data_IF_708852763470
#
_entry.id   IF_708852763470
#
_cell.length_a   1.000
_cell.length_b   1.000
_cell.length_c   1.000
_cell.angle_alpha   90.00
_cell.angle_beta   90.00
_cell.angle_gamma   90.00
#
_symmetry.space_group_name_H-M   'P 1'
#
loop_
_entity.id
_entity.type
_entity.pdbx_description
1 polymer ?
#
# COMPACT_ATOMS: atom_id res chain seq x y z
N UNK A 1 -18.45 38.33 0.57
CA UNK A 1 -17.80 37.60 0.54
C UNK A 1 -17.56 37.38 1.83
N UNK A 2 -17.45 37.89 2.71
CA UNK A 2 -16.62 37.37 4.17
C UNK A 2 -17.62 36.52 5.11
N UNK A 3 -19.20 36.76 5.18
CA UNK A 3 -20.03 36.02 5.43
C UNK A 3 -20.05 34.63 5.29
N UNK A 4 -20.30 34.44 3.83
CA UNK A 4 -19.67 32.54 3.04
C UNK A 4 -18.33 31.81 3.97
N UNK A 5 -17.51 32.90 4.00
CA UNK A 5 -16.20 31.86 4.49
C UNK A 5 -15.87 31.95 5.65
N UNK A 6 -16.97 32.88 6.66
CA UNK A 6 -17.17 31.96 8.17
C UNK A 6 -17.85 30.86 8.37
N UNK A 7 -18.95 30.96 7.74
CA UNK A 7 -20.19 29.91 7.93
C UNK A 7 -19.27 28.74 7.32
N UNK A 8 -18.27 28.54 6.04
CA UNK A 8 -17.49 27.60 5.61
C UNK A 8 -16.22 27.10 6.60
N UNK A 9 -15.58 28.01 7.31
CA UNK A 9 -14.90 27.73 8.18
C UNK A 9 -15.61 26.84 9.47
N UNK A 10 -16.50 27.42 9.91
CA UNK A 10 -17.06 26.52 10.94
C UNK A 10 -18.05 24.99 10.61
N UNK A 11 -18.03 24.72 9.39
CA UNK A 11 -18.31 23.29 9.24
C UNK A 11 -17.87 22.54 8.83
N UNK A 12 -16.57 23.14 8.27
CA UNK A 12 -15.30 22.22 8.40
C UNK A 12 -14.33 21.63 9.93
N UNK A 13 -14.57 22.62 10.99
CA UNK A 13 -14.29 21.83 12.38
C UNK A 13 -15.29 20.80 13.02
N UNK A 14 -15.78 20.92 11.90
CA UNK A 14 -17.78 19.80 12.47
C UNK A 14 -16.77 18.45 12.47
N UNK A 15 -17.25 17.62 13.68
CA UNK A 15 -17.13 15.61 13.40
C UNK A 15 -18.32 15.60 13.06
N UNK A 16 -17.63 14.59 11.94
CA UNK A 16 -18.43 13.95 10.92
C UNK A 16 -18.86 14.68 9.60
N UNK A 17 -18.69 16.28 9.23
CA UNK A 17 -18.80 16.99 7.97
C UNK A 17 -17.50 16.53 7.39
N UNK A 18 -17.81 16.46 6.03
CA UNK A 18 -16.26 16.55 4.93
C UNK A 18 -15.74 17.41 4.98
N UNK A 19 -14.18 17.82 5.43
CA UNK A 19 -13.45 18.52 5.63
C UNK A 19 -13.28 19.16 3.91
N UNK A 20 -13.13 19.80 3.34
CA UNK A 20 -12.71 20.51 2.11
C UNK A 20 -10.88 20.55 1.94
N UNK A 21 -10.29 19.11 1.63
CA UNK A 21 -9.01 19.14 1.78
C UNK A 21 -8.15 20.26 0.29
N UNK A 22 -9.08 20.61 -0.55
CA UNK A 22 -8.39 20.93 -1.74
C UNK A 22 -8.48 22.61 -2.11
N UNK A 23 -8.82 23.24 -0.82
CA UNK A 23 -9.08 24.74 -0.74
C UNK A 23 -9.77 25.20 -1.44
N UNK A 24 -11.00 24.55 -2.02
CA UNK A 24 -11.54 24.88 -2.96
C UNK A 24 -11.24 25.28 -4.63
N UNK A 25 -10.06 24.18 -4.78
CA UNK A 25 -9.34 24.21 -6.20
C UNK A 25 -9.92 23.11 -7.22
N UNK A 26 -10.57 23.06 -7.90
CA UNK A 26 -11.30 21.89 -8.46
C UNK A 26 -10.21 21.05 -9.12
N UNK A 27 -10.34 19.79 -8.56
CA UNK A 27 -9.15 18.29 -9.23
C UNK A 27 -9.68 18.71 -10.65
N UNK A 28 -8.10 18.54 -11.41
CA UNK A 28 -8.48 18.32 -13.21
C UNK A 28 -8.70 17.30 -13.46
N UNK A 29 -7.02 16.31 -13.29
CA UNK A 29 -6.77 15.24 -13.80
C UNK A 29 -6.84 14.69 -12.60
N UNK A 30 -7.03 13.13 -12.21
CA UNK A 30 -6.93 11.81 -11.56
C UNK A 30 -6.24 10.64 -11.84
N UNK A 31 -5.64 9.60 -11.27
CA UNK A 31 -5.00 8.92 -12.36
C UNK A 31 -4.46 7.98 -11.05
N UNK A 32 -5.16 6.81 -11.14
CA UNK A 32 -5.06 5.59 -9.97
C UNK A 32 -4.59 4.25 -10.27
N UNK A 33 -3.27 3.60 -9.99
CA UNK A 33 -2.66 2.48 -10.31
C UNK A 33 -2.90 1.53 -9.40
N UNK A 34 -3.44 1.93 -7.87
CA UNK A 34 -3.70 0.73 -7.35
C UNK A 34 -4.43 1.41 -6.27
N UNK A 35 -4.68 0.68 -5.22
CA UNK A 35 -5.65 1.18 -3.66
C UNK A 35 -4.42 2.08 -2.85
N UNK A 36 -4.70 3.18 -2.66
CA UNK A 36 -3.89 4.28 -1.83
C UNK A 36 -2.02 4.59 -2.44
N UNK A 37 -2.22 4.38 -4.01
CA UNK A 37 -1.24 4.48 -5.32
C UNK A 37 -1.77 5.60 -5.91
N UNK A 38 -2.33 6.79 -5.71
CA UNK A 38 -2.84 7.56 -6.42
C UNK A 38 -1.84 8.85 -7.22
N UNK A 39 -2.22 9.69 -8.42
CA UNK A 39 -1.67 11.32 -8.29
C UNK A 39 -2.41 11.79 -8.86
N UNK A 40 -2.39 12.94 -8.60
CA UNK A 40 -3.54 14.06 -9.15
C UNK A 40 -3.23 15.56 -9.18
N UNK A 41 -4.09 16.21 -10.55
CA UNK A 41 -3.42 17.47 -10.44
C UNK A 41 -4.69 18.36 -9.59
N UNK A 42 -4.12 19.68 -9.11
CA UNK A 42 -4.51 20.41 -8.35
C UNK A 42 -4.52 21.70 -9.21
N UNK A 43 -4.93 22.16 -9.62
CA UNK A 43 -5.08 23.73 -11.14
C UNK A 43 -3.87 23.25 -11.54
N UNK A 44 -2.66 23.99 -10.91
CA UNK A 44 -1.25 23.95 -11.31
C UNK A 44 -0.15 23.31 -10.94
N UNK A 45 -0.47 22.67 -9.55
CA UNK A 45 0.17 21.71 -8.71
C UNK A 45 -0.12 20.44 -8.73
N UNK A 46 0.73 19.43 -8.30
CA UNK A 46 0.21 17.89 -9.08
C UNK A 46 0.91 17.23 -7.03
N UNK A 47 -0.33 16.49 -6.59
CA UNK A 47 0.08 15.86 -5.54
C UNK A 47 -0.17 13.91 -5.46
N UNK A 48 1.11 13.58 -5.06
CA UNK A 48 1.29 12.08 -5.58
C UNK A 48 1.04 11.60 -4.15
N UNK A 49 0.19 10.18 -3.82
CA UNK A 49 0.28 9.25 -2.83
C UNK A 49 0.93 8.00 -2.97
N UNK A 50 1.72 7.72 -2.59
CA UNK A 50 2.12 5.74 -2.78
C UNK A 50 2.76 5.41 -1.97
N UNK A 51 1.64 4.41 -1.11
CA UNK A 51 2.29 3.55 -0.11
C UNK A 51 3.18 2.60 -0.17
N UNK A 52 4.21 2.36 0.49
CA UNK A 52 5.34 1.53 0.26
C UNK A 52 6.59 2.04 -0.22
N UNK A 53 6.93 3.12 -0.68
CA UNK A 53 7.42 3.77 -1.35
C UNK A 53 8.32 4.64 -1.14
N UNK A 54 9.70 5.10 -1.00
CA UNK A 54 10.22 5.54 -0.23
C UNK A 54 10.11 6.91 -0.05
N UNK A 55 10.03 7.88 0.69
CA UNK A 55 9.32 9.63 0.42
C UNK A 55 10.88 10.45 -0.44
N UNK A 56 11.86 10.01 -0.33
CA UNK A 56 12.63 10.36 -1.56
C UNK A 56 12.07 9.97 -2.60
N UNK A 57 12.01 9.72 -3.05
CA UNK A 57 11.59 8.65 -4.34
C UNK A 57 10.19 9.49 -4.72
N UNK A 58 9.39 9.92 -4.15
CA UNK A 58 8.17 9.90 -4.33
C UNK A 58 8.28 11.84 -4.50
N UNK A 59 9.13 12.10 -3.73
CA UNK A 59 9.47 13.83 -4.19
C UNK A 59 10.24 13.97 -5.17
N UNK A 60 11.22 13.57 -5.70
CA UNK A 60 12.25 13.34 -6.59
C UNK A 60 12.03 12.73 -8.03
N UNK A 61 11.32 11.65 -7.96
CA UNK A 61 11.22 10.99 -8.90
C UNK A 61 9.64 11.04 -9.50
N UNK A 62 8.82 11.00 -8.85
CA UNK A 62 7.28 10.55 -9.19
C UNK A 62 6.81 11.87 -9.85
N UNK A 63 6.27 11.98 -10.85
CA UNK A 63 5.44 12.38 -11.71
C UNK A 63 4.46 12.20 -12.35
N UNK A 64 3.60 13.00 -11.96
CA UNK A 64 1.70 12.63 -12.78
C UNK A 64 1.45 12.11 -13.73
N UNK A 65 2.71 12.20 -15.05
CA UNK A 65 2.89 11.91 -16.36
C UNK A 65 3.06 10.45 -16.47
N UNK A 66 3.80 10.05 -15.39
CA UNK A 66 4.67 8.37 -15.64
C UNK A 66 3.08 7.56 -15.10
N UNK A 67 2.33 8.19 -14.50
CA UNK A 67 1.00 7.10 -13.77
C UNK A 67 0.37 6.84 -14.90
N UNK A 68 0.26 8.63 -15.96
CA UNK A 68 -1.14 8.43 -16.73
C UNK A 68 -0.08 7.67 -18.33
N UNK A 69 0.82 7.56 -18.22
CA UNK A 69 1.71 6.66 -19.13
C UNK A 69 1.50 5.31 -18.64
N UNK A 70 1.64 5.04 -17.70
CA UNK A 70 1.52 3.41 -17.23
C UNK A 70 -0.06 2.97 -17.35
N UNK A 71 -0.87 3.57 -17.08
CA UNK A 71 -2.53 3.74 -17.22
C UNK A 71 -2.75 3.38 -18.80
N UNK A 72 -2.27 4.27 -19.64
CA UNK A 72 -2.55 4.71 -21.24
C UNK A 72 -1.56 3.05 -21.85
N UNK A 73 -0.52 2.53 -21.26
CA UNK A 73 0.14 0.96 -21.98
C UNK A 73 -0.43 0.24 -21.28
N UNK A 74 -1.33 0.12 -20.80
CA UNK A 74 -2.45 -0.98 -20.63
C UNK A 74 -3.71 -1.10 -21.87
N UNK A 75 -3.62 -0.33 -22.40
CA UNK A 75 -4.43 -0.43 -23.73
C UNK A 75 -4.12 -1.89 -24.33
N UNK A 76 -4.89 -2.85 -24.70
CA UNK A 76 -4.48 -4.08 -25.11
C UNK A 76 -3.93 -5.36 -24.29
N UNK A 77 -4.69 -5.51 -23.55
CA UNK A 77 -5.61 -6.82 -23.29
C UNK A 77 -6.64 -7.06 -24.14
N UNK A 78 -6.69 -7.11 -25.38
CA UNK A 78 -7.91 -7.57 -26.05
C UNK A 78 -7.78 -9.01 -25.58
N UNK A 79 -8.80 -9.44 -25.34
CA UNK A 79 -9.42 -10.52 -25.43
C UNK A 79 -9.53 -11.30 -26.42
N UNK A 80 -8.69 -11.61 -27.05
CA UNK A 80 -9.60 -12.44 -28.19
C UNK A 80 -9.73 -13.75 -27.99
N UNK A 81 -11.06 -14.25 -28.38
CA UNK A 81 -11.23 -15.58 -28.52
C UNK A 81 -10.35 -16.48 -29.24
N UNK A 82 -9.84 -17.13 -28.61
CA UNK A 82 -8.90 -18.42 -29.45
C UNK A 82 -9.58 -18.85 -30.45
N UNK A 83 -8.98 -18.80 -32.08
CA UNK A 83 -9.49 -19.53 -32.69
C UNK A 83 -9.77 -21.46 -32.75
N UNK A 84 -11.02 -21.65 -32.54
CA UNK A 84 -11.44 -22.87 -32.49
C UNK A 84 -10.87 -23.83 -30.98
N UNK A 85 -11.05 -23.19 -29.81
CA UNK A 85 -11.43 -24.25 -28.66
C UNK A 85 -12.87 -24.14 -28.22
N UNK A 86 -13.71 -24.55 -28.07
CA UNK A 86 -15.02 -25.67 -27.52
C UNK A 86 -15.22 -24.93 -25.79
N UNK A 87 -13.93 -24.84 -25.37
CA UNK A 87 -13.46 -24.52 -23.63
C UNK A 87 -12.78 -23.01 -24.28
N UNK A 88 -13.39 -21.65 -22.99
CA UNK A 88 -12.27 -20.70 -22.80
C UNK A 88 -11.42 -21.29 -21.91
N UNK A 89 -10.11 -21.34 -21.90
CA UNK A 89 -9.09 -21.73 -21.15
C UNK A 89 -8.31 -20.13 -21.00
N UNK A 90 -8.62 -19.86 -19.71
CA UNK A 90 -7.75 -18.17 -19.21
C UNK A 90 -6.11 -18.64 -19.17
N UNK A 91 -5.67 -18.80 -20.26
CA UNK A 91 -4.31 -18.52 -20.25
C UNK A 91 -3.78 -17.29 -20.76
N UNK A 92 -3.23 -16.28 -19.91
CA UNK A 92 -2.42 -15.00 -19.90
C UNK A 92 -1.13 -14.65 -21.16
N UNK A 93 -1.72 -14.32 -22.21
CA UNK A 93 -0.42 -14.21 -23.08
C UNK A 93 0.50 -13.17 -22.54
N UNK A 94 1.67 -13.66 -22.05
CA UNK A 94 3.00 -13.18 -21.89
C UNK A 94 4.01 -12.60 -23.00
N UNK A 95 3.76 -11.79 -23.67
CA UNK A 95 4.06 -10.75 -24.83
C UNK A 95 5.18 -10.63 -24.15
N UNK A 96 6.26 -11.36 -25.28
CA UNK A 96 7.80 -11.45 -24.80
C UNK A 96 8.07 -9.95 -24.87
N UNK A 97 8.61 -8.99 -24.79
CA UNK A 97 9.21 -8.07 -24.52
C UNK A 97 10.37 -7.96 -25.93
N UNK A 98 10.22 -7.17 -26.60
CA UNK A 98 11.06 -7.14 -27.84
C UNK A 98 11.99 -5.54 -27.43
N UNK A 99 13.18 -5.90 -26.79
CA UNK A 99 14.19 -4.55 -26.43
C UNK A 99 14.86 -4.15 -27.97
N UNK A 100 13.80 -2.62 -27.98
CA UNK A 100 14.99 -1.93 -28.91
C UNK A 100 14.28 -0.18 -28.36
N UNK A 101 14.94 0.12 -27.47
CA UNK A 101 15.60 1.31 -27.75
C UNK A 101 16.44 1.91 -26.23
N UNK A 102 17.69 2.34 -26.79
CA UNK A 102 18.67 3.12 -25.63
C UNK A 102 18.78 2.73 -24.08
N UNK A 103 20.06 2.51 -24.21
CA UNK A 103 20.66 2.32 -22.54
C UNK A 103 20.44 3.54 -22.21
N UNK A 104 19.96 3.81 -20.94
CA UNK A 104 21.33 4.33 -19.61
C UNK A 104 21.68 3.56 -18.42
N UNK A 105 22.92 3.19 -18.66
CA UNK A 105 23.59 2.62 -17.37
C UNK A 105 22.55 1.78 -16.61
N UNK A 106 23.50 0.73 -16.56
CA UNK A 106 23.24 -0.39 -15.61
C UNK A 106 22.73 0.02 -13.98
N UNK A 107 22.00 -0.61 -13.43
CA UNK A 107 21.38 -0.54 -11.75
C UNK A 107 20.29 -1.36 -11.79
N UNK A 108 21.35 -2.44 -11.08
CA UNK A 108 20.38 -3.70 -10.21
C UNK A 108 18.69 -4.10 -10.52
N UNK A 109 18.62 -4.51 -11.26
CA UNK A 109 17.62 -5.89 -10.36
C UNK A 109 16.94 -5.63 -8.89
N UNK A 110 16.13 -4.78 -8.86
CA UNK A 110 15.02 -5.06 -7.56
C UNK A 110 13.68 -4.81 -7.57
N UNK A 111 13.26 -5.59 -8.44
CA UNK A 111 11.83 -5.95 -7.99
C UNK A 111 11.94 -6.20 -6.69
N UNK A 112 10.76 -5.39 -6.24
CA UNK A 112 10.35 -5.73 -4.78
C UNK A 112 9.17 -6.49 -4.36
N UNK A 113 8.84 -8.16 -5.09
CA UNK A 113 8.83 -9.18 -4.09
C UNK A 113 9.69 -9.27 -2.82
N UNK A 114 9.59 -8.33 -1.88
CA UNK A 114 10.06 -8.12 -0.14
C UNK A 114 9.52 -10.16 -0.01
N UNK A 115 9.89 -10.88 -0.25
CA UNK A 115 9.52 -11.84 0.37
C UNK A 115 11.19 -11.57 1.40
N UNK A 116 10.49 -11.08 2.40
CA UNK A 116 10.87 -11.36 3.39
C UNK A 116 11.40 -12.60 4.14
N UNK A 117 12.18 -13.43 4.26
CA UNK A 117 12.56 -14.38 4.39
C UNK A 117 13.32 -14.81 5.62
N UNK A 118 13.53 -13.30 6.34
CA UNK A 118 14.19 -13.22 7.96
C UNK A 118 12.52 -12.49 8.33
N UNK A 119 12.06 -13.26 9.12
CA UNK A 119 11.08 -13.41 9.95
C UNK A 119 11.90 -12.62 11.12
N UNK A 120 11.68 -11.56 11.40
CA UNK A 120 12.38 -10.98 12.70
C UNK A 120 12.80 -12.22 13.76
N UNK A 121 13.92 -12.19 14.04
CA UNK A 121 14.17 -12.83 15.42
C UNK A 121 13.52 -13.14 16.34
N UNK A 122 12.59 -11.51 16.98
CA UNK A 122 11.98 -11.21 17.47
C UNK A 122 10.60 -11.71 17.70
N UNK A 123 10.03 -11.79 16.52
CA UNK A 123 8.99 -12.77 16.03
C UNK A 123 8.60 -14.30 16.58
N UNK A 124 10.20 -14.88 16.20
CA UNK A 124 10.59 -16.29 16.70
C UNK A 124 10.40 -16.40 18.16
N UNK A 125 11.42 -15.12 18.93
CA UNK A 125 11.30 -15.09 20.54
C UNK A 125 10.02 -14.95 21.14
N UNK A 126 9.09 -13.77 20.48
CA UNK A 126 7.98 -13.88 21.19
C UNK A 126 6.98 -15.03 21.41
N UNK A 127 7.26 -15.18 20.18
CA UNK A 127 5.94 -16.76 20.30
C UNK A 127 6.40 -17.92 21.12
N UNK A 128 7.76 -17.96 21.37
CA UNK A 128 8.60 -18.84 22.16
C UNK A 128 8.23 -18.32 23.87
N UNK A 129 8.96 -17.02 24.12
CA UNK A 129 8.94 -16.20 25.32
C UNK A 129 7.30 -16.44 26.46
N UNK A 130 6.63 -15.56 25.51
CA UNK A 130 5.40 -15.87 25.97
C UNK A 130 4.45 -16.87 27.13
N UNK A 131 4.53 -17.90 26.18
CA UNK A 131 4.22 -19.56 26.36
C UNK A 131 5.34 -19.84 27.51
N UNK A 132 6.43 -20.22 27.42
CA UNK A 132 7.20 -20.13 28.63
C UNK A 132 7.30 -19.54 29.85
N UNK A 133 7.17 -18.38 29.87
CA UNK A 133 6.71 -17.33 31.00
C UNK A 133 5.37 -17.71 31.52
N UNK A 134 4.61 -18.05 31.14
CA UNK A 134 3.04 -18.22 31.83
C UNK A 134 2.94 -19.56 32.24
N UNK A 135 4.08 -20.42 31.76
CA UNK A 135 4.13 -21.97 31.82
C UNK A 135 4.35 -22.35 33.55
N UNK A 136 5.90 -21.50 33.50
CA UNK A 136 6.77 -21.39 34.67
C UNK A 136 5.46 -20.32 35.50
N UNK A 137 4.90 -19.47 35.31
CA UNK A 137 3.89 -18.88 36.36
C UNK A 137 3.15 -19.45 36.68
N UNK A 138 2.68 -20.58 35.99
CA UNK A 138 1.44 -21.44 36.28
C UNK A 138 2.39 -22.63 37.12
N UNK A 139 2.84 -23.27 37.02
CA UNK A 139 3.90 -24.01 37.76
C UNK A 139 3.94 -23.61 39.07
N UNK A 140 4.73 -22.71 39.23
CA UNK A 140 5.13 -21.83 40.63
C UNK A 140 4.35 -21.62 41.08
N UNK A 141 2.80 -20.63 40.99
CA UNK A 141 1.43 -20.81 41.68
C UNK A 141 1.18 -21.83 41.97
N UNK A 142 0.86 -22.91 41.27
CA UNK A 142 0.03 -24.39 41.28
C UNK A 142 1.03 -24.71 42.75
N UNK A 143 2.30 -25.26 42.92
CA UNK A 143 3.10 -25.28 43.93
C UNK A 143 3.10 -24.74 44.94
N UNK A 144 3.12 -23.38 45.19
CA UNK A 144 2.70 -22.47 46.30
C UNK A 144 1.50 -22.74 46.56
N UNK A 145 0.66 -23.31 45.71
CA UNK A 145 -0.97 -23.21 46.26
C UNK A 145 -1.03 -24.79 47.18
N UNK A 146 -0.64 -25.57 46.67
CA UNK A 146 -0.35 -27.28 46.90
C UNK A 146 0.39 -27.10 48.50
N UNK A 147 1.21 -26.64 48.70
CA UNK A 147 1.78 -26.15 49.50
C UNK A 147 1.51 -25.39 51.06
N UNK A 148 0.64 -24.44 50.37
CA UNK A 148 -0.18 -23.90 51.55
C UNK A 148 -1.27 -24.80 51.86
N UNK A 149 -2.15 -25.60 51.13
CA UNK A 149 -3.19 -26.28 51.00
C UNK A 149 -2.65 -27.52 52.02
N UNK A 150 -1.24 -28.24 51.98
CA UNK A 150 -0.88 -29.40 52.85
C UNK A 150 -0.59 -28.87 54.45
N UNK A 151 -0.23 -27.41 54.20
CA UNK A 151 -0.01 -26.72 55.91
C UNK A 151 -1.48 -27.03 56.72
N UNK A 152 -2.87 -26.73 56.07
CA UNK A 152 -3.98 -26.74 57.02
C UNK A 152 -4.25 -27.81 56.95
#
# INVERSE_FOLDING_TARGET
>A
MYLINIIRRKHQSLLGCLKDETEEIPMKEFCALRPKMYSYRLGKEYKITAKGTKKTVVQNILQHDMYVNVNSSKKSREILPAPGSPNPTWVMKVDSIDNNSGEPSKLGKSGCCFTSNGVTRIDLLCRILFPLTFAVFSVSYWAYYLELYNKE
#
